data_IF_791916132495
#
_entry.id   IF_791916132495
#
_cell.length_a   1.000
_cell.length_b   1.000
_cell.length_c   1.000
_cell.angle_alpha   90.00
_cell.angle_beta   90.00
_cell.angle_gamma   90.00
#
_symmetry.space_group_name_H-M   'P 1'
#
loop_
_entity.id
_entity.type
_entity.pdbx_description
1 polymer ?
#
# COMPACT_ATOMS: atom_id res chain seq x y z
N UNK A 1 -38.54 -3.40 7.13
CA UNK A 1 -37.33 -2.29 7.06
C UNK A 1 -36.02 -3.38 6.90
N UNK A 2 -35.64 -4.29 5.82
CA UNK A 2 -34.76 -5.48 6.18
C UNK A 2 -33.51 -4.62 6.27
N UNK A 3 -32.39 -4.61 7.20
CA UNK A 3 -31.13 -4.72 7.72
C UNK A 3 -30.52 -5.14 6.48
N UNK A 4 -29.71 -4.14 5.66
CA UNK A 4 -28.41 -4.40 5.07
C UNK A 4 -27.38 -4.71 5.46
N UNK A 5 -26.39 -5.49 5.78
CA UNK A 5 -25.56 -5.45 5.89
C UNK A 5 -24.59 -5.39 4.74
N UNK A 6 -23.97 -4.21 4.96
CA UNK A 6 -22.94 -4.06 3.89
C UNK A 6 -21.52 -4.60 3.71
N UNK A 7 -21.20 -5.78 2.79
CA UNK A 7 -20.14 -6.68 2.16
C UNK A 7 -18.74 -6.61 2.32
N UNK A 8 -18.94 -5.00 2.56
CA UNK A 8 -17.67 -3.71 2.22
C UNK A 8 -17.44 -3.13 3.84
N UNK A 9 -18.18 -3.76 4.62
CA UNK A 9 -17.89 -3.41 6.03
C UNK A 9 -16.65 -3.89 6.83
N UNK A 10 -15.97 -5.31 6.20
CA UNK A 10 -15.58 -5.95 6.75
C UNK A 10 -13.98 -6.06 6.26
N UNK A 11 -13.79 -5.38 5.13
CA UNK A 11 -12.37 -5.05 4.59
C UNK A 11 -12.72 -3.37 4.15
N UNK A 12 -11.46 -2.26 5.39
CA UNK A 12 -12.08 -0.82 4.80
C UNK A 12 -11.00 -0.95 3.37
N UNK A 13 -11.72 -0.44 2.23
CA UNK A 13 -11.47 -0.50 1.02
C UNK A 13 -10.14 0.95 1.13
N UNK A 14 -10.19 1.60 1.93
CA UNK A 14 -9.31 2.63 2.12
C UNK A 14 -8.15 2.86 3.00
N UNK A 15 -8.34 1.94 3.62
CA UNK A 15 -6.43 1.83 4.06
C UNK A 15 -5.91 2.10 2.90
N UNK A 16 -5.56 3.47 3.28
CA UNK A 16 -4.88 3.95 2.70
C UNK A 16 -3.22 3.73 2.71
N UNK A 17 -2.98 2.50 1.49
CA UNK A 17 -1.83 1.73 1.73
C UNK A 17 -0.88 2.39 1.27
N UNK A 18 -0.22 2.72 2.64
CA UNK A 18 0.97 4.29 2.19
C UNK A 18 2.16 3.50 2.64
N UNK A 19 2.50 3.28 1.25
CA UNK A 19 4.10 2.84 1.20
C UNK A 19 5.01 3.79 0.66
N UNK A 20 6.44 3.33 1.57
CA UNK A 20 7.04 4.48 1.50
C UNK A 20 8.40 3.96 0.91
N UNK A 21 8.30 4.78 0.53
CA UNK A 21 10.11 4.80 -0.76
C UNK A 21 11.22 3.93 -0.41
N UNK A 22 11.41 2.69 -0.99
CA UNK A 22 12.63 1.91 -0.46
C UNK A 22 14.20 2.57 -0.72
N UNK A 23 14.15 4.03 -1.26
CA UNK A 23 15.29 4.25 -1.78
C UNK A 23 15.57 5.79 -0.71
N UNK A 24 14.47 6.39 -0.35
CA UNK A 24 14.65 7.82 0.41
C UNK A 24 13.24 7.99 1.57
N UNK A 25 12.41 7.04 1.56
CA UNK A 25 11.42 6.90 2.62
C UNK A 25 10.65 8.00 2.17
N UNK A 26 10.23 8.59 0.48
CA UNK A 26 9.60 9.68 0.27
C UNK A 26 7.96 8.70 -0.17
N UNK A 27 6.80 9.16 -0.79
CA UNK A 27 5.68 8.85 -0.73
C UNK A 27 6.27 8.09 -2.19
N UNK A 28 5.02 6.88 -2.04
CA UNK A 28 5.17 6.04 -3.55
C UNK A 28 3.88 6.11 -3.64
N UNK A 29 3.63 6.55 -5.10
CA UNK A 29 2.30 6.57 -6.01
C UNK A 29 2.47 5.40 -6.92
N UNK A 30 1.15 4.62 -6.90
CA UNK A 30 0.94 3.49 -7.72
C UNK A 30 -0.03 3.68 -8.99
N UNK A 31 0.80 3.41 -10.22
CA UNK A 31 -0.04 3.01 -11.29
C UNK A 31 -0.61 1.72 -11.24
N UNK A 32 -2.09 1.74 -10.65
CA UNK A 32 -2.60 0.69 -10.94
C UNK A 32 -2.51 -0.24 -12.28
N UNK A 33 -3.10 0.37 -13.11
CA UNK A 33 -2.73 -0.86 -14.45
C UNK A 33 -1.76 -1.22 -14.33
N UNK A 34 -0.50 -0.75 -14.25
CA UNK A 34 0.81 -1.06 -14.81
C UNK A 34 1.51 -2.00 -13.46
N UNK A 35 0.36 -1.77 -12.44
CA UNK A 35 1.81 -2.41 -11.01
C UNK A 35 2.76 -2.00 -10.79
N UNK A 36 3.03 -1.00 -11.18
CA UNK A 36 4.06 0.36 -10.64
C UNK A 36 4.01 1.26 -9.82
N UNK A 37 4.78 1.26 -9.07
CA UNK A 37 5.17 2.34 -7.96
C UNK A 37 6.15 3.31 -8.28
N UNK A 38 5.71 4.37 -8.12
CA UNK A 38 7.15 5.81 -8.55
C UNK A 38 6.84 6.55 -6.88
N UNK A 39 8.24 6.82 -6.82
CA UNK A 39 8.37 8.07 -5.63
C UNK A 39 8.58 9.20 -6.37
N UNK A 40 7.76 10.28 -6.06
CA UNK A 40 7.62 11.53 -5.80
C UNK A 40 8.87 12.23 -5.94
N UNK A 41 9.69 12.08 -5.11
CA UNK A 41 10.99 13.05 -4.96
C UNK A 41 12.26 12.35 -5.38
N UNK A 42 12.77 11.06 -5.56
CA UNK A 42 13.64 10.63 -6.62
C UNK A 42 13.43 9.69 -7.27
N UNK A 43 11.95 9.76 -8.39
CA UNK A 43 11.51 9.36 -9.06
C UNK A 43 11.76 7.59 -9.42
N UNK A 44 12.42 6.89 -8.27
CA UNK A 44 12.64 5.36 -8.41
C UNK A 44 11.34 4.60 -8.84
N UNK A 45 11.27 3.91 -9.86
CA UNK A 45 10.57 2.49 -10.09
C UNK A 45 10.35 1.70 -9.13
N UNK A 46 9.95 1.17 -8.50
CA UNK A 46 9.34 -0.21 -7.88
C UNK A 46 8.09 -1.11 -8.64
N UNK A 47 7.90 -2.45 -8.94
CA UNK A 47 6.82 -3.35 -8.71
C UNK A 47 6.35 -3.38 -7.81
N UNK A 48 4.85 -3.26 -7.58
CA UNK A 48 3.99 -3.40 -6.92
C UNK A 48 4.38 -4.60 -5.45
N UNK A 49 4.81 -5.57 -6.61
CA UNK A 49 5.05 -7.00 -5.79
C UNK A 49 6.14 -6.69 -4.64
N UNK A 50 7.43 -6.00 -4.99
CA UNK A 50 8.44 -5.57 -4.36
C UNK A 50 8.44 -4.69 -3.10
N UNK A 51 6.84 -3.48 -3.48
CA UNK A 51 6.71 -2.91 -2.22
C UNK A 51 6.00 -2.90 -0.66
N UNK A 52 5.39 -4.20 -1.94
CA UNK A 52 4.12 -5.36 -0.61
C UNK A 52 5.18 -6.00 0.00
N UNK A 53 6.30 -6.95 -0.47
CA UNK A 53 7.07 -7.86 0.29
C UNK A 53 8.03 -6.97 1.11
N UNK A 54 8.76 -6.03 0.76
CA UNK A 54 9.23 -5.24 1.62
C UNK A 54 8.53 -4.81 3.12
N UNK A 55 7.33 -4.25 2.78
CA UNK A 55 6.73 -3.45 3.92
C UNK A 55 5.61 -4.15 4.65
N UNK A 56 5.59 -5.28 4.12
CA UNK A 56 4.49 -6.79 4.65
C UNK A 56 5.25 -7.19 6.03
N UNK A 57 6.67 -7.05 6.05
CA UNK A 57 7.21 -7.14 6.88
C UNK A 57 7.84 -6.60 8.06
N UNK A 58 7.80 -5.14 7.95
CA UNK A 58 7.69 -3.90 9.07
C UNK A 58 7.06 -3.99 10.10
N UNK A 59 5.29 -4.29 9.55
CA UNK A 59 4.33 -4.06 10.60
C UNK A 59 4.37 -5.64 11.15
N UNK A 60 5.05 -6.29 11.19
CA UNK A 60 4.88 -7.74 11.83
C UNK A 60 5.87 -7.23 13.36
N UNK A 61 6.76 -6.60 13.10
CA UNK A 61 7.81 -6.63 14.51
C UNK A 61 7.72 -5.08 15.02
N UNK A 62 6.80 -4.46 14.75
CA UNK A 62 6.19 -2.92 15.05
C UNK A 62 5.15 -3.65 16.91
N UNK A 63 5.13 -4.84 17.11
CA UNK A 63 3.56 -5.59 17.68
C UNK A 63 4.41 -6.38 18.60
N UNK A 64 5.91 -7.01 18.65
CA UNK A 64 6.19 -7.59 19.51
C UNK A 64 6.78 -6.89 20.74
#
# INVERSE_FOLDING_TARGET
MAEFENPYATNDPFVEAHFDCLNCGGKLWEYAIQRQMVCEDCRSIFTTEEVFEAQATETAEATA
#
